data_IF_936010382232
#
_entry.id   IF_936010382232
#
_cell.length_a   1.000
_cell.length_b   1.000
_cell.length_c   1.000
_cell.angle_alpha   90.00
_cell.angle_beta   90.00
_cell.angle_gamma   90.00
#
_symmetry.space_group_name_H-M   'P 1'
#
loop_
_entity.id
_entity.type
_entity.pdbx_description
1 polymer ?
#
# COMPACT_ATOMS: atom_id res chain seq x y z
N UNK A 1 -91.51 -15.52 26.99
CA UNK A 1 -91.37 -15.19 25.35
C UNK A 1 -90.21 -14.28 24.83
N UNK A 2 -90.11 -14.55 23.56
CA UNK A 2 -88.75 -13.62 23.55
C UNK A 2 -89.80 -12.47 22.47
N UNK A 3 -88.90 -11.17 22.23
CA UNK A 3 -87.78 -11.11 21.43
C UNK A 3 -87.10 -9.99 21.45
N UNK A 4 -85.67 -10.34 20.78
CA UNK A 4 -84.76 -9.50 19.77
C UNK A 4 -83.71 -8.29 20.72
N UNK A 5 -82.25 -8.18 20.57
CA UNK A 5 -81.85 -7.72 19.29
C UNK A 5 -80.18 -7.90 19.34
N UNK A 6 -80.05 -8.40 17.96
CA UNK A 6 -79.07 -8.21 17.61
C UNK A 6 -78.12 -6.80 17.35
N UNK A 7 -76.81 -6.37 17.77
CA UNK A 7 -75.82 -5.90 17.20
C UNK A 7 -74.60 -6.24 17.03
N UNK A 8 -74.47 -6.28 15.68
CA UNK A 8 -73.03 -6.13 15.16
C UNK A 8 -72.16 -5.64 15.30
N UNK A 9 -70.77 -5.52 16.00
CA UNK A 9 -69.85 -4.72 16.25
C UNK A 9 -68.54 -5.49 15.29
N UNK A 10 -68.28 -4.62 14.46
CA UNK A 10 -67.18 -5.53 13.35
C UNK A 10 -66.24 -4.45 14.18
N UNK A 11 -64.99 -4.97 15.03
CA UNK A 11 -63.58 -4.87 15.26
C UNK A 11 -62.83 -4.59 14.25
N UNK A 12 -62.78 -3.58 13.42
CA UNK A 12 -61.42 -3.64 12.48
C UNK A 12 -59.90 -3.38 13.09
N UNK A 13 -59.17 -4.69 13.49
CA UNK A 13 -57.95 -4.34 14.05
C UNK A 13 -57.24 -3.40 13.19
N UNK A 14 -56.77 -1.62 12.95
CA UNK A 14 -56.01 -1.02 12.59
C UNK A 14 -54.31 -1.44 13.16
N UNK A 15 -53.77 -2.52 12.14
CA UNK A 15 -52.29 -2.70 12.40
C UNK A 15 -51.37 -1.15 11.90
N UNK A 16 -50.77 -0.32 12.54
CA UNK A 16 -50.36 0.29 12.33
C UNK A 16 -48.94 0.18 12.17
N UNK A 17 -48.25 -0.43 10.79
CA UNK A 17 -47.24 -0.88 10.61
C UNK A 17 -46.11 0.08 10.54
N UNK A 18 -45.27 0.93 11.67
CA UNK A 18 -44.68 1.32 11.51
C UNK A 18 -43.16 0.84 10.46
N UNK A 19 -43.14 1.17 9.55
CA UNK A 19 -42.11 0.92 8.77
C UNK A 19 -40.55 1.85 9.26
N UNK A 20 -39.97 1.60 10.04
CA UNK A 20 -38.92 2.54 10.40
C UNK A 20 -37.99 2.43 9.20
N UNK A 21 -37.43 3.66 8.98
CA UNK A 21 -37.19 4.25 7.29
C UNK A 21 -35.31 3.20 7.66
N UNK A 22 -35.08 2.17 7.13
CA UNK A 22 -33.87 1.65 7.24
C UNK A 22 -32.71 2.24 6.25
N UNK A 23 -32.61 3.82 7.04
CA UNK A 23 -31.82 4.69 6.37
C UNK A 23 -30.03 3.94 6.22
N UNK A 24 -29.73 2.75 6.60
CA UNK A 24 -28.11 2.95 6.20
C UNK A 24 -27.82 2.51 4.58
N UNK A 25 -28.11 3.67 3.70
CA UNK A 25 -27.46 3.73 2.02
C UNK A 25 -26.53 3.77 2.63
N UNK A 26 -25.27 2.57 2.28
CA UNK A 26 -23.99 2.79 1.95
C UNK A 26 -24.08 3.75 0.66
N UNK A 27 -23.42 4.79 0.75
CA UNK A 27 -22.99 5.69 -0.04
C UNK A 27 -21.94 5.22 -0.70
N UNK A 28 -21.96 4.18 -1.89
CA UNK A 28 -21.20 3.91 -2.86
C UNK A 28 -20.90 5.31 -3.34
N UNK A 29 -19.88 5.89 -2.60
CA UNK A 29 -18.84 6.86 -3.48
C UNK A 29 -17.93 6.30 -4.16
N UNK A 30 -18.21 6.16 -5.88
CA UNK A 30 -17.24 5.82 -6.92
C UNK A 30 -15.60 6.38 -6.31
N UNK A 31 -14.61 5.82 -5.83
CA UNK A 31 -13.48 6.00 -5.66
C UNK A 31 -13.26 7.03 -7.01
N UNK A 32 -12.69 8.12 -6.24
CA UNK A 32 -11.61 9.10 -7.15
C UNK A 32 -10.34 8.70 -7.57
N UNK A 33 -9.89 9.62 -8.53
CA UNK A 33 -8.28 9.92 -8.66
C UNK A 33 -7.97 11.26 -8.04
N UNK A 34 -6.96 11.40 -6.99
CA UNK A 34 -7.04 12.91 -6.54
C UNK A 34 -5.78 13.28 -6.69
N UNK A 35 -5.47 14.61 -6.29
CA UNK A 35 -4.38 15.10 -6.32
C UNK A 35 -3.39 14.37 -5.49
N UNK A 36 -1.82 14.46 -6.03
CA UNK A 36 -0.68 13.35 -5.23
C UNK A 36 -0.31 13.83 -3.78
N UNK A 37 -0.53 15.11 -3.73
CA UNK A 37 -0.57 15.78 -2.20
C UNK A 37 -2.02 15.71 -0.95
N UNK A 38 -3.19 15.77 -2.12
CA UNK A 38 -4.17 15.37 -1.02
C UNK A 38 -4.63 14.32 -0.28
N UNK A 39 -3.74 13.32 -0.13
CA UNK A 39 -3.71 12.04 0.52
C UNK A 39 -2.39 12.03 2.02
N UNK A 40 -2.97 11.88 2.70
CA UNK A 40 -2.69 11.27 3.84
C UNK A 40 -1.94 10.40 4.72
N UNK A 41 -0.94 9.56 5.07
CA UNK A 41 -0.73 8.88 5.21
C UNK A 41 -1.61 8.37 7.07
N UNK A 42 -2.08 7.03 6.15
CA UNK A 42 -2.84 6.08 7.47
C UNK A 42 -2.27 5.81 8.41
N UNK A 43 -2.78 6.11 9.88
CA UNK A 43 -1.81 5.58 10.44
C UNK A 43 -1.84 3.86 11.11
N UNK A 44 -0.55 3.48 11.57
CA UNK A 44 -0.17 1.82 11.69
C UNK A 44 -1.57 1.32 11.82
N UNK A 45 -1.62 0.73 10.52
CA UNK A 45 -3.02 -0.44 10.95
C UNK A 45 -2.70 -1.93 9.97
N UNK A 46 -1.90 -2.81 11.01
CA UNK A 46 -1.49 -4.13 10.63
C UNK A 46 -2.32 -5.27 10.95
N UNK A 47 -2.58 -6.04 10.22
CA UNK A 47 -2.95 -7.10 10.98
C UNK A 47 -2.92 -7.90 12.68
N UNK A 48 -3.89 -8.95 13.31
CA UNK A 48 -2.80 -8.77 14.58
C UNK A 48 -2.70 -10.12 14.04
N UNK A 49 -1.72 -10.64 15.24
CA UNK A 49 -0.67 -12.08 15.69
C UNK A 49 0.70 -11.79 15.26
N UNK A 50 1.19 -12.83 15.19
CA UNK A 50 2.72 -12.93 14.90
C UNK A 50 3.33 -12.10 13.55
N UNK A 51 2.09 -12.54 12.35
CA UNK A 51 2.19 -11.71 11.04
C UNK A 51 2.59 -10.24 11.66
N UNK A 52 1.66 -9.84 11.96
CA UNK A 52 1.79 -8.49 12.12
C UNK A 52 2.80 -7.74 13.33
N UNK A 53 2.96 -8.56 14.07
CA UNK A 53 4.21 -8.50 15.17
C UNK A 53 5.47 -8.32 14.03
N UNK A 54 5.57 -8.88 13.18
CA UNK A 54 6.86 -9.50 12.45
C UNK A 54 6.85 -7.98 11.22
N UNK A 55 5.74 -7.55 10.93
CA UNK A 55 5.43 -6.62 9.68
C UNK A 55 5.99 -5.49 10.63
N UNK A 56 5.63 -5.04 11.04
CA UNK A 56 6.22 -3.75 12.48
C UNK A 56 7.55 -3.89 13.10
N UNK A 57 8.47 -4.94 13.47
CA UNK A 57 9.35 -5.30 13.69
C UNK A 57 10.21 -5.11 12.42
N UNK A 58 10.08 -5.98 11.67
CA UNK A 58 11.00 -5.71 10.36
C UNK A 58 10.94 -4.70 9.26
N UNK A 59 10.46 -3.91 9.97
CA UNK A 59 10.29 -2.48 8.98
C UNK A 59 11.51 -1.56 8.32
N UNK A 60 11.64 -1.94 6.92
CA UNK A 60 12.77 -0.98 6.58
C UNK A 60 12.86 0.62 7.08
N UNK A 61 14.41 0.91 7.17
CA UNK A 61 14.44 2.18 7.27
C UNK A 61 14.82 2.97 5.69
N UNK A 62 14.02 3.63 5.50
CA UNK A 62 14.37 4.16 4.14
C UNK A 62 15.05 5.85 3.77
N UNK A 63 15.87 5.59 3.12
CA UNK A 63 16.76 7.22 2.85
C UNK A 63 16.24 7.55 1.59
N UNK A 64 16.22 8.45 1.35
CA UNK A 64 15.74 9.36 -0.63
C UNK A 64 17.44 9.88 -0.17
N UNK A 65 18.14 9.62 -1.63
CA UNK A 65 19.43 10.10 -1.89
C UNK A 65 19.28 11.28 -2.82
N UNK A 66 17.85 10.62 -3.30
CA UNK A 66 17.44 11.74 -4.60
C UNK A 66 15.99 11.58 -5.32
N UNK A 67 15.55 12.52 -6.47
CA UNK A 67 14.03 12.05 -6.67
C UNK A 67 13.20 12.80 -5.12
N UNK A 68 11.98 11.90 -5.66
CA UNK A 68 10.71 12.42 -4.57
C UNK A 68 10.96 11.68 -3.14
N UNK A 69 10.08 12.46 -2.40
CA UNK A 69 9.74 11.82 -0.82
C UNK A 69 8.68 10.46 -1.41
N UNK A 70 8.44 9.54 -0.31
CA UNK A 70 7.55 8.90 -0.74
C UNK A 70 6.58 9.75 -0.60
N UNK A 71 5.21 9.15 -1.06
CA UNK A 71 3.55 9.58 -0.84
C UNK A 71 2.68 8.25 -0.53
N UNK A 72 1.32 9.06 0.32
CA UNK A 72 0.26 7.95 0.31
C UNK A 72 -0.20 7.78 -1.39
N UNK A 73 -0.54 6.11 -1.35
CA UNK A 73 -0.89 6.14 -3.10
C UNK A 73 -2.49 5.98 -2.93
N UNK A 74 -3.00 6.03 -1.84
CA UNK A 74 -4.59 5.32 -2.02
C UNK A 74 -4.95 5.75 -0.71
N UNK A 75 -6.12 5.80 -0.23
CA UNK A 75 -7.01 5.82 1.21
C UNK A 75 -7.75 5.00 1.52
N UNK A 76 -8.52 4.69 2.66
CA UNK A 76 -9.23 3.69 3.34
C UNK A 76 -10.72 3.67 2.28
N UNK A 77 -11.11 4.60 1.95
CA UNK A 77 -12.48 4.78 0.92
C UNK A 77 -12.02 4.83 -0.05
N UNK A 78 -10.43 4.46 -0.84
CA UNK A 78 -10.23 3.99 -2.34
C UNK A 78 -9.81 4.64 -3.07
N UNK A 79 -9.53 6.19 -2.79
CA UNK A 79 -9.51 6.94 -3.47
C UNK A 79 -7.73 6.79 -3.63
N UNK A 80 -7.21 7.28 -5.13
CA UNK A 80 -6.27 6.95 -5.16
C UNK A 80 -5.46 8.33 -5.77
N UNK A 81 -3.94 8.35 -5.77
CA UNK A 81 -3.23 9.30 -6.05
C UNK A 81 -3.02 9.49 -7.25
N UNK A 82 -3.35 10.34 -8.02
CA UNK A 82 -2.99 11.03 -9.78
C UNK A 82 -1.45 10.85 -9.83
N UNK A 83 -0.69 10.67 -9.15
CA UNK A 83 0.37 10.86 -9.02
C UNK A 83 0.91 12.96 -9.67
N UNK A 84 2.32 13.08 -10.22
CA UNK A 84 2.64 14.07 -10.46
C UNK A 84 3.30 14.14 -12.02
N UNK A 85 2.86 14.87 -13.03
CA UNK A 85 4.01 14.61 -14.08
C UNK A 85 5.59 14.66 -14.11
N UNK A 86 5.50 14.03 -14.70
CA UNK A 86 7.29 13.92 -14.71
C UNK A 86 7.87 14.95 -15.53
N UNK A 87 7.86 16.20 -15.52
CA UNK A 87 8.25 17.48 -15.97
C UNK A 87 8.47 18.54 -14.97
N UNK A 88 9.17 19.61 -15.35
CA UNK A 88 10.03 20.26 -14.54
C UNK A 88 11.42 19.74 -13.83
N UNK A 89 11.19 20.54 -12.53
CA UNK A 89 12.92 19.20 -11.73
C UNK A 89 12.30 18.12 -11.45
N UNK A 90 13.35 17.56 -10.84
CA UNK A 90 13.26 15.99 -10.64
C UNK A 90 12.39 16.16 -8.91
N UNK A 91 12.30 17.30 -7.97
CA UNK A 91 12.02 17.47 -6.94
C UNK A 91 10.53 18.01 -7.00
N UNK A 92 10.29 18.84 -7.94
CA UNK A 92 9.78 19.72 -7.74
C UNK A 92 8.21 19.36 -7.59
N UNK A 93 7.46 19.92 -6.84
CA UNK A 93 5.91 19.68 -6.48
C UNK A 93 5.87 18.12 -5.58
N UNK A 94 7.27 17.04 -5.28
CA UNK A 94 7.30 15.59 -4.26
C UNK A 94 8.39 15.85 -3.02
N UNK A 95 8.29 16.65 -2.02
CA UNK A 95 9.59 17.30 -1.13
C UNK A 95 8.23 17.61 0.44
N UNK A 96 7.50 17.06 0.24
CA UNK A 96 6.97 17.02 1.68
C UNK A 96 7.23 15.66 2.11
N UNK A 97 7.60 15.68 3.52
CA UNK A 97 8.18 14.84 4.44
C UNK A 97 7.00 14.28 5.18
N UNK A 98 6.00 14.74 4.93
CA UNK A 98 4.80 13.98 5.99
C UNK A 98 3.74 13.31 5.51
N UNK A 99 3.66 12.85 4.02
CA UNK A 99 2.90 12.16 3.66
C UNK A 99 3.28 10.95 3.02
N UNK A 100 4.36 10.31 3.11
CA UNK A 100 4.86 9.12 3.45
C UNK A 100 3.99 7.68 3.88
N UNK A 101 3.93 6.61 3.15
CA UNK A 101 3.72 5.38 3.85
C UNK A 101 4.34 4.17 3.44
N UNK A 102 4.58 3.33 4.40
CA UNK A 102 5.05 2.56 3.92
C UNK A 102 3.98 1.24 3.07
N UNK A 103 3.77 0.30 2.71
CA UNK A 103 2.80 -0.97 2.20
C UNK A 103 3.31 -2.29 2.86
N UNK A 104 2.54 -3.10 3.09
CA UNK A 104 3.43 -4.32 3.50
C UNK A 104 2.56 -5.41 2.93
N UNK A 105 3.28 -6.40 2.82
CA UNK A 105 2.22 -8.34 2.65
C UNK A 105 3.31 -9.29 2.68
N UNK A 106 2.89 -9.98 3.96
CA UNK A 106 3.33 -11.16 4.09
C UNK A 106 3.14 -12.71 3.42
N UNK A 107 3.97 -13.44 3.31
CA UNK A 107 3.53 -14.80 3.06
C UNK A 107 4.48 -15.66 3.62
N UNK A 108 4.04 -16.67 3.95
CA UNK A 108 5.59 -17.86 3.63
C UNK A 108 6.00 -18.59 2.42
N UNK A 109 7.09 -18.43 2.39
CA UNK A 109 7.73 -18.61 1.40
C UNK A 109 9.13 -19.56 1.80
N UNK A 110 8.85 -20.73 1.17
CA UNK A 110 10.09 -21.83 1.31
C UNK A 110 11.18 -22.00 3.05
N UNK A 111 9.32 -22.32 3.86
CA UNK A 111 9.79 -22.39 5.03
C UNK A 111 10.26 -21.00 5.87
N UNK A 112 10.44 -19.54 5.11
CA UNK A 112 10.49 -18.29 5.52
C UNK A 112 9.02 -17.59 5.65
N UNK A 113 9.14 -16.94 6.55
CA UNK A 113 8.54 -15.74 6.76
C UNK A 113 8.87 -14.65 5.10
N UNK A 114 8.15 -14.28 4.33
CA UNK A 114 8.58 -13.33 3.40
C UNK A 114 7.82 -12.29 3.56
N UNK A 115 8.47 -11.36 3.75
CA UNK A 115 7.30 -9.73 3.97
C UNK A 115 8.35 -8.87 2.90
N UNK A 116 7.09 -8.66 1.90
CA UNK A 116 7.52 -7.84 1.28
C UNK A 116 6.85 -5.93 1.87
N UNK A 117 7.98 -4.97 1.87
CA UNK A 117 7.68 -3.85 1.98
C UNK A 117 7.85 -2.79 0.94
N UNK A 118 7.19 -1.89 0.45
CA UNK A 118 6.92 -1.26 -0.82
C UNK A 118 6.89 0.32 -0.61
N UNK A 119 7.14 1.03 -1.16
CA UNK A 119 6.76 2.73 -1.07
C UNK A 119 6.26 3.09 -2.52
N UNK A 120 5.49 4.38 -2.55
CA UNK A 120 4.74 4.57 -3.37
C UNK A 120 5.57 6.42 -3.64
N UNK A 121 5.82 6.37 -5.00
CA UNK A 121 6.55 8.02 -5.50
C UNK A 121 5.34 8.75 -6.17
N UNK A 122 5.55 9.79 -6.22
CA UNK A 122 4.41 10.78 -7.40
C UNK A 122 4.77 10.75 -8.87
N UNK A 123 6.29 10.36 -9.02
CA UNK A 123 6.80 10.12 -10.36
C UNK A 123 8.30 9.78 -10.13
N UNK A 124 8.88 8.59 -10.86
CA UNK A 124 10.24 9.08 -11.64
C UNK A 124 10.55 9.98 -12.24
N UNK A 125 11.76 10.54 -11.74
CA UNK A 125 12.22 11.58 -12.88
C UNK A 125 14.04 11.50 -12.39
N UNK A 126 14.58 11.05 -13.23
CA UNK A 126 16.18 10.61 -13.25
C UNK A 126 16.87 11.65 -13.55
N UNK A 127 16.32 12.72 -14.32
CA UNK A 127 16.88 13.84 -14.93
C UNK A 127 15.95 15.41 -15.03
N UNK A 128 16.21 16.57 -14.75
CA UNK A 128 15.29 17.46 -14.80
C UNK A 128 14.95 17.89 -16.11
N UNK A 129 13.89 18.50 -16.76
CA UNK A 129 13.56 18.77 -18.25
C UNK A 129 12.18 17.66 -18.12
N UNK A 130 11.66 17.78 -19.56
CA UNK A 130 10.85 17.05 -20.76
C UNK A 130 12.15 15.85 -20.99
N UNK A 131 12.85 15.13 -20.69
CA UNK A 131 14.01 14.05 -20.84
C UNK A 131 13.19 12.64 -21.05
N UNK A 132 13.95 11.95 -21.78
CA UNK A 132 13.85 10.68 -21.98
C UNK A 132 14.13 9.69 -20.74
N UNK A 133 13.01 8.91 -20.17
CA UNK A 133 13.12 8.10 -19.42
C UNK A 133 12.03 8.42 -17.88
N UNK A 134 11.69 9.40 -17.31
CA UNK A 134 11.04 9.65 -16.53
C UNK A 134 9.37 9.25 -16.43
N UNK A 135 8.59 8.65 -15.84
CA UNK A 135 7.31 8.46 -15.73
C UNK A 135 6.28 9.12 -14.88
N UNK A 136 5.14 9.34 -15.14
CA UNK A 136 4.49 9.54 -13.80
C UNK A 136 4.26 8.34 -12.80
N UNK A 137 4.31 8.61 -11.39
CA UNK A 137 3.76 6.86 -10.79
C UNK A 137 5.54 5.88 -10.65
N UNK A 138 5.60 6.02 -9.17
CA UNK A 138 6.29 4.93 -8.80
C UNK A 138 6.33 4.11 -7.92
N UNK A 139 6.68 2.64 -7.55
CA UNK A 139 6.31 1.57 -7.00
C UNK A 139 7.87 0.90 -6.89
N UNK A 140 8.50 1.12 -5.77
CA UNK A 140 9.74 0.53 -5.36
C UNK A 140 9.56 -0.43 -4.28
N UNK A 141 10.20 -1.60 -3.84
CA UNK A 141 10.16 -2.85 -2.87
C UNK A 141 11.09 -3.51 -1.97
N UNK A 142 11.65 -4.16 -1.08
CA UNK A 142 11.83 -4.40 -0.35
C UNK A 142 11.55 -5.96 0.47
N UNK A 143 12.08 -7.00 -0.16
CA UNK A 143 11.76 -8.17 0.57
C UNK A 143 12.30 -8.35 1.51
N UNK A 144 11.77 -8.95 2.92
CA UNK A 144 12.99 -9.62 4.01
C UNK A 144 12.62 -11.00 4.43
N UNK A 145 12.95 -11.99 4.07
CA UNK A 145 12.74 -13.09 4.59
C UNK A 145 13.28 -13.38 6.46
N UNK A 146 12.30 -13.98 6.79
CA UNK A 146 12.56 -14.28 8.50
C UNK A 146 12.79 -15.53 8.95
N UNK A 147 13.57 -16.14 9.36
CA UNK A 147 13.88 -17.79 9.89
C UNK A 147 12.80 -18.48 10.36
N UNK A 148 12.62 -18.12 12.16
CA UNK A 148 11.51 -18.27 12.46
C UNK A 148 10.99 -17.35 13.37
N UNK A 149 9.81 -16.67 12.40
CA UNK A 149 9.24 -15.49 13.05
C UNK A 149 8.35 -15.58 13.99
N UNK A 150 8.21 -16.45 14.59
CA UNK A 150 7.57 -17.05 15.86
C UNK A 150 8.24 -16.81 16.71
N UNK A 151 9.31 -16.97 16.73
CA UNK A 151 10.16 -16.94 18.12
C UNK A 151 10.42 -15.29 18.38
N UNK A 152 10.30 -15.05 19.64
CA UNK A 152 11.02 -13.93 20.06
C UNK A 152 12.68 -13.28 19.53
N UNK A 153 13.52 -14.37 18.97
CA UNK A 153 14.48 -14.36 19.16
C UNK A 153 14.59 -14.76 17.30
N UNK A 154 13.87 -14.40 16.32
CA UNK A 154 13.68 -14.56 15.29
C UNK A 154 14.85 -13.17 14.32
N UNK A 155 15.68 -14.05 13.44
CA UNK A 155 17.30 -13.40 12.63
C UNK A 155 16.44 -13.02 10.95
N UNK A 156 17.06 -12.35 10.61
CA UNK A 156 16.55 -12.24 9.22
C UNK A 156 17.63 -13.16 8.37
N UNK A 157 17.01 -13.77 7.75
CA UNK A 157 17.58 -14.69 6.82
C UNK A 157 17.99 -14.26 5.16
N UNK A 158 17.97 -13.55 4.91
CA UNK A 158 18.00 -12.50 3.54
C UNK A 158 17.47 -11.52 3.44
N UNK A 159 17.36 -10.33 2.63
CA UNK A 159 16.90 -9.42 2.77
C UNK A 159 16.91 -9.20 0.42
N UNK A 160 15.88 -8.74 -0.14
CA UNK A 160 16.12 -8.50 -1.77
C UNK A 160 15.81 -6.55 -2.06
N UNK A 161 15.97 -6.14 -2.25
CA UNK A 161 16.30 -4.96 -2.80
C UNK A 161 15.29 -4.50 -4.36
N UNK A 162 14.64 -4.04 -4.41
CA UNK A 162 14.06 -4.19 -5.97
C UNK A 162 14.86 -3.30 -6.94
N UNK A 163 15.00 -3.35 -7.99
CA UNK A 163 15.54 -2.60 -9.10
C UNK A 163 15.33 -3.44 -10.59
N UNK A 164 14.46 -2.32 -11.36
CA UNK A 164 14.38 -2.54 -12.75
C UNK A 164 13.58 -3.90 -12.91
N UNK A 165 12.86 -3.67 -12.22
CA UNK A 165 11.51 -5.42 -12.57
C UNK A 165 12.18 -6.76 -11.93
N UNK A 166 13.39 -6.78 -11.52
CA UNK A 166 14.47 -7.75 -10.25
C UNK A 166 14.99 -7.45 -9.56
N UNK A 167 15.59 -7.76 -8.35
CA UNK A 167 16.03 -7.56 -6.98
C UNK A 167 17.09 -7.77 -7.20
N UNK A 168 18.43 -7.12 -6.08
CA UNK A 168 19.10 -7.22 -5.61
C UNK A 168 19.18 -7.79 -4.05
N UNK A 169 20.21 -9.21 -4.29
CA UNK A 169 20.26 -10.08 -3.19
C UNK A 169 21.47 -9.71 -1.91
N UNK A 170 20.93 -9.52 -0.91
CA UNK A 170 22.22 -9.50 0.32
C UNK A 170 21.56 -10.24 1.55
N UNK A 171 22.47 -11.38 1.77
CA UNK A 171 22.18 -12.07 3.16
C UNK A 171 22.54 -11.49 4.17
N UNK A 172 23.48 -10.71 4.35
CA UNK A 172 23.96 -9.57 5.43
C UNK A 172 23.55 -7.92 5.01
N UNK A 173 22.90 -7.73 4.69
CA UNK A 173 22.42 -6.46 4.21
C UNK A 173 22.83 -5.35 5.64
N UNK A 174 23.27 -3.92 5.82
CA UNK A 174 23.17 -3.10 6.46
C UNK A 174 21.78 -3.06 7.18
N UNK A 175 21.77 -2.97 9.21
CA UNK A 175 21.11 -3.34 9.42
C UNK A 175 21.33 -2.06 10.94
N UNK A 176 20.26 -1.40 11.26
CA UNK A 176 19.84 -0.87 12.51
C UNK A 176 18.83 -1.39 13.65
N UNK A 177 19.32 -2.33 14.22
CA UNK A 177 18.53 -3.04 15.27
C UNK A 177 18.09 -4.34 14.29
N UNK A 178 16.48 -4.40 14.07
CA UNK A 178 16.08 -5.46 13.66
C UNK A 178 15.71 -4.69 11.80
N UNK A 179 15.73 -3.89 11.85
CA UNK A 179 15.87 -2.72 10.74
C UNK A 179 16.54 -2.77 9.59
N UNK A 180 16.37 -3.11 8.12
CA UNK A 180 17.42 -3.17 7.57
C UNK A 180 17.43 -1.76 6.54
N UNK A 181 18.68 -1.14 6.14
CA UNK A 181 18.91 -0.07 5.69
C UNK A 181 18.95 0.42 4.27
N UNK A 182 17.84 0.80 3.61
CA UNK A 182 17.54 1.15 2.49
C UNK A 182 17.58 2.90 1.64
N UNK A 183 18.51 2.45 0.60
CA UNK A 183 18.11 3.93 -0.09
C UNK A 183 17.61 3.51 -1.62
N UNK A 184 16.32 4.73 -1.53
CA UNK A 184 16.00 5.21 -3.04
C UNK A 184 16.85 6.31 -3.75
N UNK A 185 17.61 5.85 -4.92
CA UNK A 185 18.58 6.63 -5.67
C UNK A 185 17.97 6.22 -7.21
N UNK A 186 19.01 7.15 -7.57
CA UNK A 186 19.17 7.14 -9.75
C UNK A 186 20.76 6.35 -9.80
N UNK A 187 20.54 5.43 -10.69
CA UNK A 187 22.02 4.67 -11.16
C UNK A 187 21.96 5.50 -12.18
N UNK A 188 23.24 6.07 -12.81
CA UNK A 188 23.58 6.67 -13.61
C UNK A 188 22.61 6.16 -15.24
N UNK A 189 21.92 6.87 -16.13
CA UNK A 189 21.60 6.85 -17.49
C UNK A 189 20.07 5.53 -16.85
N UNK A 190 19.94 5.00 -16.06
CA UNK A 190 18.51 4.68 -15.39
C UNK A 190 17.77 5.33 -14.70
N UNK A 191 16.18 4.79 -14.87
CA UNK A 191 15.09 5.43 -13.63
C UNK A 191 15.77 4.67 -12.31
N UNK A 192 14.85 5.39 -11.24
CA UNK A 192 14.81 5.20 -9.42
C UNK A 192 14.79 3.31 -9.50
N UNK A 193 15.95 3.02 -8.41
CA UNK A 193 15.88 1.83 -7.68
C UNK A 193 16.32 1.60 -6.52
N UNK A 194 16.08 0.97 -5.68
CA UNK A 194 16.64 0.67 -4.07
C UNK A 194 17.75 -0.16 -4.00
N UNK A 195 18.53 0.44 -2.78
CA UNK A 195 19.89 -0.53 -3.09
C UNK A 195 20.11 -0.48 -1.23
N UNK A 196 21.06 -1.47 -1.03
CA UNK A 196 20.85 -1.41 0.65
C UNK A 196 22.14 -0.66 0.96
N UNK A 197 22.40 -0.04 2.15
CA UNK A 197 23.04 1.49 2.39
C UNK A 197 23.16 1.69 3.52
N UNK A 198 24.30 2.04 4.39
CA UNK A 198 24.63 2.72 5.88
C UNK A 198 23.99 4.08 5.97
N UNK A 199 23.13 5.01 5.19
CA UNK A 199 22.37 6.65 5.01
C UNK A 199 21.81 5.78 6.45
N UNK A 200 21.40 6.81 6.88
CA UNK A 200 20.16 7.25 8.02
C UNK A 200 19.19 7.28 7.14
N UNK A 201 18.07 6.53 7.27
CA UNK A 201 17.04 6.70 6.90
C UNK A 201 15.66 6.83 7.85
N UNK A 202 14.41 6.57 7.73
CA UNK A 202 13.58 6.40 9.00
C UNK A 202 12.35 4.78 8.34
N UNK A 203 11.28 5.42 8.95
CA UNK A 203 10.12 4.54 8.82
C UNK A 203 9.01 5.29 8.45
N UNK A 204 8.09 5.05 7.83
CA UNK A 204 6.94 5.79 7.77
C UNK A 204 5.81 4.79 8.27
N UNK A 205 4.44 5.71 8.56
CA UNK A 205 3.03 4.58 8.86
C UNK A 205 3.01 3.28 7.75
N UNK A 206 3.11 2.18 8.36
CA UNK A 206 3.01 0.71 7.88
C UNK A 206 1.00 0.71 7.92
N UNK A 207 0.83 0.47 6.40
CA UNK A 207 -0.64 -0.27 6.17
C UNK A 207 -0.41 -1.39 5.22
N UNK A 208 -0.54 -2.44 5.94
CA UNK A 208 -0.77 -4.22 5.67
C UNK A 208 -1.92 -4.17 5.01
N UNK A 209 -1.45 -4.69 3.49
CA UNK A 209 -2.65 -5.30 2.86
C UNK A 209 -3.77 -6.27 3.54
N UNK A 210 -3.16 -7.02 4.36
CA UNK A 210 -4.63 -7.92 4.84
C UNK A 210 -5.54 -7.52 6.05
N UNK A 211 -5.23 -5.89 6.55
CA UNK A 211 -6.06 -5.05 7.49
C UNK A 211 -5.64 -3.92 6.64
N UNK A 212 -5.78 -3.78 5.39
CA UNK A 212 -6.45 -2.87 4.24
C UNK A 212 -8.09 -2.92 4.33
N UNK A 213 -8.74 -2.43 4.26
CA UNK A 213 -10.38 -1.85 3.55
C UNK A 213 -10.23 -2.54 2.02
N UNK A 214 -11.69 -3.15 1.78
CA UNK A 214 -11.38 -4.01 0.76
C UNK A 214 -11.56 -2.69 -0.75
N UNK A 215 -12.19 -1.28 -0.15
CA UNK A 215 -12.06 -0.05 -1.27
C UNK A 215 -10.60 -0.05 -1.33
N UNK A 216 -9.66 0.09 -0.39
CA UNK A 216 -8.03 0.25 -0.60
C UNK A 216 -7.25 -0.60 -1.40
N UNK A 217 -7.91 -1.78 -1.19
CA UNK A 217 -7.15 -3.15 -2.07
C UNK A 217 -7.97 -2.34 -3.38
N UNK A 218 -9.24 -2.74 -3.79
CA UNK A 218 -9.65 -2.14 -5.12
C UNK A 218 -8.97 -1.27 -5.93
N UNK A 219 -8.57 0.04 -5.27
CA UNK A 219 -7.97 1.25 -5.00
C UNK A 219 -6.61 0.87 -5.74
N UNK A 220 -5.81 0.07 -5.21
CA UNK A 220 -4.09 -0.30 -5.30
C UNK A 220 -4.39 -1.59 -6.93
N UNK A 221 -5.24 -1.86 -6.91
CA UNK A 221 -5.77 -2.88 -7.95
C UNK A 221 -6.20 -1.96 -9.32
N UNK A 222 -7.27 -1.16 -9.24
CA UNK A 222 -7.90 -0.29 -10.97
C UNK A 222 -6.69 0.98 -11.01
N UNK A 223 -5.51 1.19 -10.26
CA UNK A 223 -4.71 2.23 -10.62
C UNK A 223 -5.33 3.69 -10.90
N UNK A 224 -4.63 4.81 -11.00
CA UNK A 224 -5.27 6.35 -11.69
C UNK A 224 -5.63 6.42 -13.12
N UNK A 225 -5.20 5.09 -14.26
CA UNK A 225 -4.90 5.02 -15.29
C UNK A 225 -6.04 5.02 -16.29
N UNK A 226 -7.04 4.14 -15.37
CA UNK A 226 -8.29 3.74 -16.60
C UNK A 226 -8.42 2.83 -17.37
N UNK A 227 -6.75 2.62 -17.56
CA UNK A 227 -6.42 1.03 -17.87
C UNK A 227 -6.35 0.00 -17.55
N UNK A 228 -6.95 -0.99 -17.62
CA UNK A 228 -7.08 -2.53 -16.94
C UNK A 228 -5.46 -3.17 -16.77
N UNK A 229 -4.98 -2.78 -17.92
CA UNK A 229 -3.65 -3.54 -18.53
C UNK A 229 -2.13 -2.86 -18.00
N UNK A 230 -2.11 -1.71 -17.38
CA UNK A 230 -1.58 -0.99 -16.83
C UNK A 230 -2.16 0.33 -15.65
N UNK A 231 -2.55 -0.27 -14.79
CA UNK A 231 -3.38 0.54 -13.89
C UNK A 231 -2.80 1.59 -13.26
N UNK A 232 -1.48 1.72 -13.10
CA UNK A 232 -0.54 3.02 -12.21
C UNK A 232 0.43 3.25 -13.63
N UNK A 233 0.30 3.23 -15.15
CA UNK A 233 1.19 3.49 -15.80
C UNK A 233 2.24 2.50 -16.51
N UNK A 234 3.81 3.25 -15.74
CA UNK A 234 4.76 2.10 -16.23
C UNK A 234 5.26 1.84 -14.73
N UNK A 235 4.47 2.14 -13.92
CA UNK A 235 4.43 1.50 -12.28
C UNK A 235 4.00 0.71 -12.12
N UNK A 236 4.41 -0.57 -11.20
CA UNK A 236 3.61 -1.62 -11.02
C UNK A 236 3.09 -2.18 -9.39
N UNK A 237 2.13 -1.95 -8.37
CA UNK A 237 1.84 -2.40 -7.20
C UNK A 237 2.54 -3.57 -6.72
N UNK A 238 3.83 -4.11 -5.98
CA UNK A 238 4.92 -4.80 -6.02
C UNK A 238 4.09 -6.01 -5.39
N UNK A 239 2.84 -5.70 -4.39
CA UNK A 239 2.01 -6.86 -3.40
C UNK A 239 0.80 -6.98 -3.53
N UNK A 240 0.37 -6.28 -4.90
CA UNK A 240 -1.00 -6.82 -5.66
C UNK A 240 -0.86 -8.44 -5.96
N UNK A 241 -2.41 -8.71 -5.91
CA UNK A 241 -2.37 -10.71 -6.17
C UNK A 241 -1.23 -10.48 -7.86
N UNK A 242 -1.69 -9.56 -8.53
CA UNK A 242 -1.06 -9.87 -9.76
C UNK A 242 0.47 -10.07 -9.52
N UNK A 243 1.24 -9.25 -8.79
CA UNK A 243 2.75 -9.50 -8.68
C UNK A 243 3.09 -10.37 -7.30
N UNK A 244 2.77 -9.95 -6.41
CA UNK A 244 3.26 -10.70 -5.48
C UNK A 244 3.83 -11.65 -5.19
N UNK A 245 3.14 -13.13 -5.29
CA UNK A 245 3.81 -14.03 -5.46
C UNK A 245 5.00 -14.18 -6.02
N UNK A 246 4.90 -13.67 -7.70
CA UNK A 246 6.35 -13.52 -8.90
C UNK A 246 7.68 -12.58 -8.01
N UNK A 247 7.13 -11.76 -7.58
CA UNK A 247 8.19 -10.81 -6.67
C UNK A 247 8.69 -11.28 -5.54
N UNK A 248 7.87 -12.43 -4.83
CA UNK A 248 8.30 -13.12 -3.45
C UNK A 248 9.58 -14.21 -4.41
N UNK A 249 9.21 -14.52 -5.45
CA UNK A 249 10.13 -15.32 -6.08
C UNK A 249 11.07 -15.06 -6.62
N UNK A 250 10.84 -13.94 -7.09
CA UNK A 250 12.06 -13.23 -7.86
C UNK A 250 13.09 -12.49 -6.92
N UNK A 251 12.87 -12.30 -5.55
CA UNK A 251 13.36 -11.94 -4.07
C UNK A 251 13.93 -13.34 -3.73
N UNK A 252 13.76 -14.62 -4.45
CA UNK A 252 14.75 -15.84 -3.17
C UNK A 252 16.10 -15.68 -3.61
N UNK A 253 16.32 -15.81 -2.38
CA UNK A 253 18.25 -16.47 -2.66
C UNK A 253 18.58 -17.65 -1.99
#
# INVERSE_FOLDING_TARGET
MYPQTLFNAFLALAATGMAAPSETLNSLHARAVVNHDSLNPIPKTIQPGRIGDAIDRWQPLLHIADGCQPYTAVDKDGNVSGGLQDSGSRTGGCRDTSKGQTYARATMHNGKLAILYAWYWPKDQSASGNVFGGHRHDWESVVVFIDNYQSPGATLYAAAASGHGNYKHDKNPPMRGNNVMVEYFTSFGKDHELQFKTSPGRTYWIYDWAAMTPAARKGLIDGPSGDPRNPWGRADVPFTDAFFANNINKAWS
#
